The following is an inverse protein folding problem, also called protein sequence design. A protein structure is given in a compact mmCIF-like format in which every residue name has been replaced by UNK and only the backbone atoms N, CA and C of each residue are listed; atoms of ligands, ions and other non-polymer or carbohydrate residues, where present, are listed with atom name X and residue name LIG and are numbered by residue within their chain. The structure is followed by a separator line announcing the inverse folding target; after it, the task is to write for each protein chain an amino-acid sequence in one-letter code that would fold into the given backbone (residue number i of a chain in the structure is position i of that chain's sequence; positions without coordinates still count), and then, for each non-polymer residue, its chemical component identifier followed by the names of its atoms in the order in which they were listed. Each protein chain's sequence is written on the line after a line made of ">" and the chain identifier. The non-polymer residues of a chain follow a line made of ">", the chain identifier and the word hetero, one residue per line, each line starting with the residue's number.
data_IF_536481011850
#
_entry.id   IF_536481011850
#
_cell.length_a   1.000
_cell.length_b   1.000
_cell.length_c   1.000
_cell.angle_alpha   90.00
_cell.angle_beta   90.00
_cell.angle_gamma   90.00
#
_symmetry.space_group_name_H-M   'P 1'
#
loop_
_entity.id
_entity.type
_entity.pdbx_description
1 polymer ?
#
# COMPACT_ATOMS: atom_id res chain seq x y z
N UNK A 1 -24.68 -21.66 4.78
CA UNK A 1 -23.91 -21.41 3.49
C UNK A 1 -22.80 -21.16 3.08
N UNK A 2 -21.49 -21.83 3.51
CA UNK A 2 -20.30 -21.69 3.13
C UNK A 2 -20.07 -21.75 1.31
N UNK A 3 -19.12 -20.07 1.39
CA UNK A 3 -18.67 -19.88 -0.22
C UNK A 3 -17.53 -20.56 -0.16
N UNK A 4 -17.31 -21.81 -0.57
CA UNK A 4 -16.09 -22.57 -1.00
C UNK A 4 -15.36 -21.51 -2.16
N UNK A 5 -14.31 -20.84 -1.91
CA UNK A 5 -13.59 -20.15 -2.91
C UNK A 5 -12.19 -20.92 -2.88
N UNK A 6 -12.00 -21.84 -3.69
CA UNK A 6 -10.78 -22.62 -3.98
C UNK A 6 -9.99 -21.53 -4.67
N UNK A 7 -8.94 -20.74 -4.20
CA UNK A 7 -7.92 -20.11 -4.45
C UNK A 7 -6.98 -20.89 -4.83
N UNK A 8 -7.12 -21.72 -6.02
CA UNK A 8 -5.83 -22.25 -7.16
C UNK A 8 -4.56 -21.17 -6.68
N UNK A 9 -3.67 -21.52 -6.39
CA UNK A 9 -2.78 -20.63 -6.58
C UNK A 9 -2.39 -20.24 -7.47
N UNK A 10 -2.62 -18.79 -7.67
CA UNK A 10 -2.40 -18.15 -9.11
C UNK A 10 -1.00 -17.17 -8.80
N UNK A 11 -0.34 -18.27 -9.82
CA UNK A 11 1.60 -17.77 -10.01
C UNK A 11 1.80 -16.19 -9.00
N UNK A 12 2.73 -16.47 -8.27
CA UNK A 12 3.07 -15.07 -7.72
C UNK A 12 3.61 -14.38 -8.29
N UNK A 13 3.05 -13.66 -9.24
CA UNK A 13 3.51 -12.57 -9.84
C UNK A 13 3.28 -11.28 -8.63
N UNK A 14 4.35 -11.19 -8.13
CA UNK A 14 4.04 -10.14 -6.95
C UNK A 14 4.88 -8.39 -7.28
N UNK A 15 5.46 -8.70 -8.35
CA UNK A 15 6.05 -7.31 -9.23
C UNK A 15 4.26 -6.71 -9.83
N UNK A 16 3.89 -7.43 -10.45
CA UNK A 16 2.26 -6.95 -11.35
C UNK A 16 1.55 -6.75 -10.48
N UNK A 17 1.15 -5.63 -10.08
CA UNK A 17 -0.32 -5.16 -9.13
C UNK A 17 -1.19 -5.05 -10.61
N UNK A 18 -2.08 -5.89 -10.67
CA UNK A 18 -3.02 -6.26 -11.70
C UNK A 18 -4.10 -5.03 -11.83
N UNK A 19 -4.20 -4.66 -10.46
CA UNK A 19 -5.30 -3.48 -10.46
C UNK A 19 -5.21 -1.97 -10.96
N UNK A 20 -4.05 -1.76 -10.94
CA UNK A 20 -2.99 -0.44 -10.80
C UNK A 20 -3.50 -0.04 -12.45
N UNK A 21 -3.48 0.83 -13.27
CA UNK A 21 -3.23 1.35 -14.16
C UNK A 21 -1.84 1.39 -14.45
N UNK A 22 -1.22 1.35 -15.51
CA UNK A 22 0.33 1.47 -16.21
C UNK A 22 1.16 2.38 -15.71
N UNK A 23 0.20 3.76 -15.36
CA UNK A 23 0.99 4.73 -15.76
C UNK A 23 1.12 5.14 -13.92
N UNK A 24 0.20 4.59 -13.03
CA UNK A 24 0.71 4.22 -11.38
C UNK A 24 1.29 3.74 -10.82
N UNK A 25 1.98 2.85 -11.72
CA UNK A 25 3.37 1.76 -11.31
C UNK A 25 4.49 2.29 -11.37
N UNK A 26 5.23 2.55 -10.16
CA UNK A 26 5.88 2.88 -9.52
C UNK A 26 6.73 1.97 -10.63
N UNK A 27 7.66 2.41 -11.92
CA UNK A 27 8.58 1.70 -12.58
C UNK A 27 9.91 1.91 -12.40
N UNK A 28 10.26 2.92 -11.58
CA UNK A 28 11.61 2.96 -11.60
C UNK A 28 12.61 2.78 -10.25
N UNK A 29 11.38 2.13 -9.24
CA UNK A 29 12.13 1.53 -8.05
C UNK A 29 13.61 2.27 -7.00
N UNK A 30 13.09 3.85 -7.23
CA UNK A 30 14.14 4.63 -6.97
C UNK A 30 13.87 4.55 -5.24
N UNK A 31 14.64 3.98 -4.45
CA UNK A 31 14.63 4.30 -3.19
C UNK A 31 14.89 5.59 -2.70
N UNK A 32 13.89 6.62 -2.36
CA UNK A 32 13.93 8.12 -2.16
C UNK A 32 13.80 8.17 -0.72
N UNK A 33 15.11 8.63 0.38
CA UNK A 33 15.02 8.88 1.49
C UNK A 33 14.01 9.79 2.27
N UNK A 34 13.01 9.37 2.73
CA UNK A 34 12.15 10.73 3.28
C UNK A 34 13.04 11.67 4.19
N UNK A 35 12.70 13.11 3.49
CA UNK A 35 13.32 14.12 4.64
C UNK A 35 12.02 14.69 5.34
N UNK A 36 11.68 15.00 6.35
CA UNK A 36 10.71 15.80 6.79
C UNK A 36 10.87 17.00 6.58
N UNK A 37 11.73 17.67 6.72
CA UNK A 37 11.76 19.38 6.44
C UNK A 37 11.74 19.67 4.92
N UNK A 38 11.57 18.77 3.84
CA UNK A 38 10.98 19.07 2.58
C UNK A 38 9.92 18.12 2.33
N UNK A 39 9.33 17.95 3.20
CA UNK A 39 7.49 17.18 3.37
C UNK A 39 6.78 18.15 3.09
N UNK A 40 5.53 18.04 1.70
CA UNK A 40 4.70 18.81 1.61
C UNK A 40 3.63 18.53 2.33
N UNK A 41 2.40 19.47 2.12
CA UNK A 41 1.57 19.30 2.89
C UNK A 41 0.33 18.09 2.98
N UNK A 42 0.99 17.36 1.53
CA UNK A 42 -0.01 16.12 1.77
C UNK A 42 0.94 14.45 2.12
N UNK A 43 2.15 14.90 1.96
CA UNK A 43 3.15 14.02 2.95
C UNK A 43 2.93 14.16 4.25
N UNK A 44 2.56 15.37 5.18
CA UNK A 44 2.23 15.57 6.27
C UNK A 44 0.80 14.89 6.39
N UNK A 45 0.33 15.12 5.58
CA UNK A 45 -1.50 14.36 5.63
C UNK A 45 -1.59 12.90 5.36
N UNK A 46 -0.73 12.51 4.46
CA UNK A 46 -0.28 11.19 4.48
C UNK A 46 0.16 10.15 5.77
N UNK A 47 0.93 10.76 6.52
CA UNK A 47 1.64 10.30 7.46
C UNK A 47 0.89 10.39 8.58
N UNK A 48 -0.24 11.45 8.84
CA UNK A 48 -1.07 11.52 9.58
C UNK A 48 -2.32 10.39 9.59
N UNK A 49 -2.74 10.50 8.59
CA UNK A 49 -3.19 9.42 8.07
C UNK A 49 -3.27 7.30 8.17
N UNK A 50 -1.66 7.51 7.86
CA UNK A 50 -1.05 6.29 8.24
C UNK A 50 -0.86 5.98 9.63
N UNK A 51 -1.01 6.67 10.45
CA UNK A 51 -0.82 6.34 12.11
C UNK A 51 -1.95 6.08 12.47
N UNK A 52 -3.43 6.45 11.72
CA UNK A 52 -4.77 6.94 12.34
C UNK A 52 -5.23 5.30 11.94
N UNK A 53 -4.63 4.88 10.40
CA UNK A 53 -4.97 3.16 10.01
C UNK A 53 -4.30 2.35 11.12
N UNK A 54 -2.71 2.22 11.40
CA UNK A 54 -2.39 1.29 12.73
C UNK A 54 -2.85 1.46 13.66
N UNK A 55 -3.76 2.56 14.50
CA UNK A 55 -3.98 2.43 15.45
C UNK A 55 -5.38 1.95 15.62
N UNK A 56 -5.93 1.97 14.74
CA UNK A 56 -7.40 1.11 14.53
C UNK A 56 -7.15 -0.26 14.15
N UNK A 57 -6.02 -0.64 13.55
CA UNK A 57 -5.95 -2.38 13.50
C UNK A 57 -5.05 -2.99 14.75
N UNK A 58 -4.50 -2.18 15.20
CA UNK A 58 -4.16 -2.21 16.76
C UNK A 58 -5.23 -3.00 17.92
N UNK A 59 -6.16 -1.32 17.62
CA UNK A 59 -7.07 -1.71 18.78
C UNK A 59 -8.45 -3.01 18.39
N UNK A 60 -7.87 -3.51 16.78
CA UNK A 60 -8.66 -4.51 16.59
C UNK A 60 -8.41 -6.04 16.85
N UNK A 61 -6.91 -6.19 17.48
CA UNK A 61 -6.47 -7.59 18.06
C UNK A 61 -6.66 -8.08 18.62
#
# INVERSE_FOLDING_TARGET
>A
MARSRGHRNRDKNTSTLPQTPKNLKITDGRDVEFDRDLADHDDLEAMARSKAADQRAKGRQ
#
